data_IF_346955807335
#
_entry.id   IF_346955807335
#
_cell.length_a   1.000
_cell.length_b   1.000
_cell.length_c   1.000
_cell.angle_alpha   90.00
_cell.angle_beta   90.00
_cell.angle_gamma   90.00
#
_symmetry.space_group_name_H-M   'P 1'
#
loop_
_entity.id
_entity.type
_entity.pdbx_description
1 polymer ?
#
# COMPACT_ATOMS: atom_id res chain seq x y z
N UNK A 1 -17.23 11.46 11.43
CA UNK A 1 -17.36 12.73 11.55
C UNK A 1 -16.61 13.03 10.44
N UNK A 2 -16.73 13.18 8.92
CA UNK A 2 -15.85 13.20 7.93
C UNK A 2 -14.60 14.86 7.94
N UNK A 3 -13.69 14.26 8.02
CA UNK A 3 -12.41 14.93 8.42
C UNK A 3 -12.13 15.68 7.18
N UNK A 4 -11.67 16.91 7.07
CA UNK A 4 -11.87 18.03 5.63
C UNK A 4 -10.28 17.22 5.30
N UNK A 5 -9.42 17.16 6.29
CA UNK A 5 -7.97 16.54 5.55
C UNK A 5 -7.59 15.51 6.21
N UNK A 6 -7.01 14.09 5.76
CA UNK A 6 -6.84 13.13 6.33
C UNK A 6 -5.09 13.17 6.26
N UNK A 7 -4.25 12.72 7.27
CA UNK A 7 -2.98 12.91 7.82
C UNK A 7 -2.43 11.33 7.39
N UNK A 8 -1.86 11.17 6.01
CA UNK A 8 -1.13 10.07 5.79
C UNK A 8 0.35 9.94 5.55
N UNK A 9 0.77 8.86 6.12
CA UNK A 9 2.02 8.50 6.26
C UNK A 9 2.30 7.66 4.93
N UNK A 10 3.73 8.20 3.86
CA UNK A 10 3.52 7.10 2.97
C UNK A 10 4.98 6.13 3.70
N UNK A 11 4.40 4.69 3.41
CA UNK A 11 5.45 3.43 3.27
C UNK A 11 6.20 3.25 1.97
N UNK A 12 7.73 3.72 2.07
CA UNK A 12 8.50 2.77 0.49
C UNK A 12 8.10 4.42 -0.25
N UNK A 13 9.68 4.68 -0.63
CA UNK A 13 9.93 5.98 -2.00
C UNK A 13 9.91 5.44 -3.37
N UNK A 14 9.65 4.00 -3.33
CA UNK A 14 10.03 3.31 -4.84
C UNK A 14 8.90 3.88 -5.69
N UNK A 15 8.66 3.02 -7.16
CA UNK A 15 7.84 3.74 -8.21
C UNK A 15 6.74 4.00 -7.45
N UNK A 16 6.10 2.67 -6.98
CA UNK A 16 4.39 3.05 -6.76
C UNK A 16 4.84 4.56 -5.62
N UNK A 17 5.22 4.34 -4.31
CA UNK A 17 6.27 5.38 -3.06
C UNK A 17 6.06 6.92 -3.66
N UNK A 18 6.54 6.99 -5.05
CA UNK A 18 6.99 7.76 -5.58
C UNK A 18 5.71 8.78 -6.24
N UNK A 19 4.90 7.79 -6.78
CA UNK A 19 3.88 8.48 -7.36
C UNK A 19 2.60 8.54 -6.46
N UNK A 20 2.61 7.88 -5.46
CA UNK A 20 1.78 7.89 -4.46
C UNK A 20 2.23 9.11 -3.21
N UNK A 21 2.96 9.92 -3.09
CA UNK A 21 3.52 11.04 -2.48
C UNK A 21 2.98 12.40 -3.99
N UNK A 22 3.14 12.07 -4.94
CA UNK A 22 2.84 13.12 -5.69
C UNK A 22 1.44 12.77 -5.81
N UNK A 23 0.85 12.18 -5.58
CA UNK A 23 -1.15 11.80 -5.58
C UNK A 23 -1.12 12.57 -4.15
N UNK A 24 -0.34 11.96 -2.81
CA UNK A 24 -0.98 12.84 -1.75
C UNK A 24 -0.69 14.34 -1.87
N UNK A 25 0.52 15.01 -2.07
CA UNK A 25 0.79 16.37 -2.25
C UNK A 25 0.11 16.69 -3.28
N UNK A 26 -0.77 16.53 -4.38
CA UNK A 26 -1.78 16.97 -5.32
C UNK A 26 -3.06 17.75 -4.41
N UNK A 27 -3.41 16.43 -3.71
CA UNK A 27 -5.15 16.58 -3.42
C UNK A 27 -5.32 17.35 -1.89
N UNK A 28 -6.19 18.26 -1.50
CA UNK A 28 -6.46 19.40 -1.08
C UNK A 28 -6.75 18.25 0.26
N UNK A 29 -7.74 17.70 0.59
CA UNK A 29 -8.05 16.64 1.53
C UNK A 29 -7.25 15.62 2.14
N UNK A 30 -5.50 15.77 1.65
CA UNK A 30 -5.06 14.72 2.12
C UNK A 30 -3.12 15.64 2.62
N UNK A 31 -2.63 15.41 3.64
CA UNK A 31 -1.69 15.68 4.29
C UNK A 31 -0.72 14.52 4.35
N UNK A 32 0.49 15.17 3.06
CA UNK A 32 1.54 13.89 3.64
C UNK A 32 2.25 13.81 5.10
N UNK A 33 2.09 13.30 6.23
CA UNK A 33 2.26 13.52 7.76
C UNK A 33 3.64 12.81 8.49
N UNK A 34 4.18 11.92 6.87
CA UNK A 34 5.44 11.29 7.07
C UNK A 34 6.01 10.25 5.74
N UNK A 35 7.10 10.17 6.04
CA UNK A 35 7.60 9.05 4.86
C UNK A 35 8.60 8.25 5.28
N UNK A 36 8.37 6.66 5.36
CA UNK A 36 9.15 5.39 5.62
C UNK A 36 9.98 5.15 4.85
N UNK A 37 10.86 4.99 4.74
CA UNK A 37 12.13 4.48 3.80
C UNK A 37 12.88 3.42 4.46
N UNK A 38 13.36 1.86 4.00
CA UNK A 38 14.52 1.03 3.86
C UNK A 38 15.74 1.06 3.59
N UNK A 39 15.72 2.71 2.40
CA UNK A 39 17.80 2.67 2.38
C UNK A 39 18.27 4.12 3.16
N UNK A 40 19.08 3.05 4.49
CA UNK A 40 19.28 4.56 5.67
C UNK A 40 20.17 5.88 4.51
N UNK A 41 20.50 5.28 3.46
CA UNK A 41 20.83 6.82 2.67
C UNK A 41 19.75 8.19 2.71
N UNK A 42 18.55 7.50 2.85
CA UNK A 42 17.13 8.58 2.60
C UNK A 42 16.66 8.77 4.30
N UNK A 43 17.23 8.44 5.02
CA UNK A 43 16.85 8.93 6.77
C UNK A 43 16.86 10.57 6.54
N UNK A 44 16.36 11.11 7.01
CA UNK A 44 16.39 12.93 7.29
C UNK A 44 16.60 13.14 6.08
N UNK A 45 16.30 12.83 5.14
CA UNK A 45 16.00 13.73 3.92
C UNK A 45 14.54 13.88 3.56
N UNK A 46 14.31 15.24 2.74
CA UNK A 46 12.99 15.52 2.65
C UNK A 46 12.61 14.54 1.44
N UNK A 47 11.31 14.21 1.97
CA UNK A 47 10.21 13.29 0.76
C UNK A 47 10.41 14.10 -0.91
N UNK A 48 10.07 15.51 -1.04
CA UNK A 48 10.29 15.66 -2.35
C UNK A 48 11.38 15.22 -2.82
N UNK A 49 12.76 16.31 -2.34
CA UNK A 49 13.95 15.82 -2.66
C UNK A 49 14.27 14.78 -3.16
N UNK A 50 13.24 13.21 -2.12
CA UNK A 50 13.98 11.74 -2.45
C UNK A 50 13.11 11.47 -3.87
N UNK A 51 12.54 12.24 -4.26
CA UNK A 51 11.27 11.77 -5.16
C UNK A 51 11.67 12.49 -6.62
N UNK A 52 12.35 13.88 -6.70
CA UNK A 52 13.32 15.16 -7.09
C UNK A 52 11.89 15.95 -7.12
N UNK A 53 11.36 16.59 -6.85
CA UNK A 53 10.67 17.66 -6.71
C UNK A 53 11.24 18.74 -5.95
N UNK A 54 10.27 20.10 -5.81
CA UNK A 54 10.36 20.85 -4.26
C UNK A 54 10.23 19.78 -2.73
N UNK A 55 11.27 20.40 -2.16
CA UNK A 55 10.61 19.72 -0.71
C UNK A 55 9.69 20.18 0.23
N UNK A 56 9.28 19.24 0.95
CA UNK A 56 7.45 18.79 0.87
C UNK A 56 7.96 19.28 2.75
N UNK A 57 8.90 19.38 2.91
CA UNK A 57 9.09 19.74 4.77
C UNK A 57 8.56 18.52 5.55
N UNK A 58 8.69 16.97 4.98
CA UNK A 58 8.48 15.93 5.57
C UNK A 58 9.69 15.26 5.47
N UNK A 59 10.45 14.97 6.40
CA UNK A 59 11.52 14.01 6.57
C UNK A 59 11.18 12.51 6.87
N UNK A 60 12.16 11.59 6.04
CA UNK A 60 12.25 10.61 5.80
C UNK A 60 12.64 10.17 7.24
N UNK A 61 12.28 8.50 7.66
CA UNK A 61 12.21 8.04 9.07
C UNK A 61 12.62 6.56 8.54
N UNK A 62 13.39 5.43 8.98
CA UNK A 62 12.95 4.16 9.30
C UNK A 62 12.12 3.44 10.16
N UNK A 63 12.04 4.09 10.84
CA UNK A 63 10.96 3.98 12.36
C UNK A 63 9.66 4.19 12.52
N UNK A 64 9.27 2.89 11.93
CA UNK A 64 6.97 3.30 11.80
C UNK A 64 6.81 3.42 13.27
N UNK A 65 7.59 3.56 14.59
CA UNK A 65 6.76 3.33 15.96
C UNK A 65 6.87 5.30 16.00
N UNK A 66 7.14 6.18 15.64
CA UNK A 66 7.14 6.94 15.41
C UNK A 66 5.87 7.53 14.75
N UNK A 67 5.06 6.65 14.02
CA UNK A 67 3.90 6.89 13.75
C UNK A 67 2.59 6.32 14.36
N UNK A 68 2.69 5.07 15.24
CA UNK A 68 1.62 4.10 15.88
C UNK A 68 1.41 4.80 17.23
N UNK A 69 1.94 5.91 17.78
CA UNK A 69 1.54 6.49 18.90
C UNK A 69 0.15 6.97 18.74
N UNK A 70 -0.73 6.53 20.17
CA UNK A 70 -2.46 6.94 19.77
C UNK A 70 -2.52 8.84 19.71
N UNK A 71 -1.56 9.62 20.09
CA UNK A 71 -1.73 11.04 20.33
C UNK A 71 -1.20 11.44 18.89
N UNK A 72 -0.99 10.94 18.31
CA UNK A 72 -0.65 10.91 16.90
C UNK A 72 -1.79 11.40 16.33
N UNK A 73 -2.52 12.50 15.31
CA UNK A 73 -3.38 12.23 14.27
C UNK A 73 -2.85 11.67 13.21
N UNK A 74 -2.89 10.65 12.85
CA UNK A 74 -2.61 9.63 11.93
C UNK A 74 -3.84 9.13 11.30
N UNK A 75 -4.18 9.13 10.24
CA UNK A 75 -5.45 8.76 9.98
C UNK A 75 -5.47 7.38 9.16
N UNK A 76 -4.19 6.97 8.18
CA UNK A 76 -4.07 5.85 7.37
C UNK A 76 -2.32 5.77 6.84
N UNK A 77 -1.62 4.94 7.15
CA UNK A 77 -0.48 4.30 6.06
C UNK A 77 -0.80 3.98 5.09
N UNK A 78 -0.25 4.60 4.02
CA UNK A 78 -0.30 4.00 2.18
C UNK A 78 1.30 3.48 2.32
N UNK A 79 0.78 1.96 2.65
CA UNK A 79 1.89 0.55 2.39
C UNK A 79 2.08 0.24 1.37
N UNK A 80 3.40 0.24 0.92
CA UNK A 80 3.55 0.34 -0.62
C UNK A 80 5.35 -0.29 -1.07
N UNK A 81 5.42 -1.04 -0.17
CA UNK A 81 7.15 -1.74 -0.53
C UNK A 81 7.05 -3.02 -1.45
N UNK A 82 7.76 -3.20 -2.18
CA UNK A 82 8.09 -4.44 -2.37
C UNK A 82 7.36 -5.52 -2.10
N UNK A 83 6.40 -6.53 -2.26
CA UNK A 83 5.42 -7.12 -1.08
C UNK A 83 6.74 -8.59 -0.78
N UNK A 84 6.60 -8.86 0.00
CA UNK A 84 7.59 -9.53 0.78
C UNK A 84 7.24 -11.21 0.58
N UNK A 85 6.33 -11.45 0.33
CA UNK A 85 5.94 -13.00 -0.82
C UNK A 85 6.48 -12.96 -1.80
N UNK A 86 7.15 -11.86 -2.49
CA UNK A 86 7.25 -11.75 -3.88
C UNK A 86 8.96 -12.02 -3.75
N UNK A 87 9.83 -11.40 -2.76
CA UNK A 87 11.35 -10.94 -3.12
C UNK A 87 11.74 -11.27 -1.55
N UNK A 88 11.33 -12.28 -0.59
CA UNK A 88 12.11 -11.93 1.00
C UNK A 88 11.84 -13.31 1.14
N UNK A 89 12.98 -13.69 2.13
CA UNK A 89 12.68 -14.76 3.15
C UNK A 89 11.90 -14.98 4.04
N UNK A 90 11.35 -13.66 4.33
CA UNK A 90 9.88 -14.02 5.67
C UNK A 90 8.68 -13.41 4.48
N UNK A 91 7.83 -14.51 4.09
CA UNK A 91 6.88 -14.05 3.57
C UNK A 91 5.37 -13.77 4.60
N UNK A 92 5.30 -13.48 5.49
CA UNK A 92 4.84 -13.11 6.73
C UNK A 92 4.91 -11.62 6.82
N UNK A 93 6.04 -11.23 6.61
CA UNK A 93 6.34 -9.90 7.26
C UNK A 93 5.87 -8.62 6.79
N UNK A 94 4.90 -8.55 5.70
CA UNK A 94 4.23 -7.37 5.15
C UNK A 94 2.72 -7.38 6.20
N UNK A 95 2.34 -9.10 6.15
CA UNK A 95 1.44 -9.13 6.88
C UNK A 95 1.70 -8.86 8.35
N UNK A 96 2.67 -9.20 8.69
CA UNK A 96 2.94 -8.85 10.42
C UNK A 96 3.44 -7.37 10.88
N UNK A 97 3.86 -6.35 9.63
CA UNK A 97 4.24 -5.52 9.37
C UNK A 97 2.35 -5.02 10.02
N UNK A 98 1.18 -4.89 8.89
CA UNK A 98 0.20 -4.41 8.64
C UNK A 98 -0.44 -5.00 10.12
N UNK A 99 -0.50 -5.94 10.67
CA UNK A 99 -1.67 -6.52 11.97
C UNK A 99 -0.62 -5.60 13.08
N UNK A 100 0.28 -4.98 12.76
CA UNK A 100 1.09 -4.10 14.11
C UNK A 100 0.27 -2.69 13.90
N UNK A 101 0.75 -1.64 12.35
CA UNK A 101 -0.47 -0.63 11.81
C UNK A 101 -1.82 -0.82 13.07
N UNK A 102 -2.99 -1.88 12.27
CA UNK A 102 -3.85 -2.16 12.17
C UNK A 102 -4.03 -1.99 14.09
N UNK A 103 -3.76 -2.36 14.67
CA UNK A 103 -3.43 -2.92 15.77
C UNK A 103 -3.30 -1.57 16.94
N UNK A 104 -2.58 -0.51 15.98
CA UNK A 104 -2.73 0.93 17.03
C UNK A 104 -3.56 1.78 16.61
N UNK A 105 -4.62 1.24 15.87
CA UNK A 105 -5.82 2.00 15.16
C UNK A 105 -5.07 2.90 14.38
N UNK A 106 -4.50 2.71 13.41
CA UNK A 106 -4.14 3.50 12.39
C UNK A 106 -4.54 2.53 10.88
N UNK A 107 -5.60 3.24 9.76
CA UNK A 107 -5.90 2.92 8.59
C UNK A 107 -4.78 2.60 8.03
N UNK A 108 -4.99 0.73 7.29
CA UNK A 108 -4.14 0.76 6.49
C UNK A 108 -4.83 0.73 4.37
N UNK A 109 -3.59 1.06 3.53
CA UNK A 109 -4.05 0.62 2.16
C UNK A 109 -2.93 0.37 2.08
N UNK A 110 -3.02 -0.48 0.98
CA UNK A 110 -1.69 -1.41 0.14
C UNK A 110 -1.92 -1.66 -1.12
N UNK A 111 -0.73 -1.66 -1.84
CA UNK A 111 -0.65 -2.30 -2.70
C UNK A 111 0.25 -4.03 -2.97
N UNK A 112 0.61 -4.48 -1.40
CA UNK A 112 1.33 -5.61 -1.66
C UNK A 112 0.05 -6.89 -1.65
N UNK A 113 -1.36 -6.48 -1.75
CA UNK A 113 -2.08 -7.55 -1.80
C UNK A 113 -3.20 -7.40 -1.09
N UNK A 114 -3.66 -8.72 -0.07
CA UNK A 114 -4.72 -8.13 1.01
C UNK A 114 -5.86 -8.03 0.05
N UNK A 115 -6.34 -8.25 -0.89
CA UNK A 115 -7.83 -7.78 -1.60
C UNK A 115 -8.87 -8.86 -1.15
N UNK A 116 -8.62 -9.94 -1.05
CA UNK A 116 -9.32 -10.84 -0.68
C UNK A 116 -8.44 -12.57 0.33
N UNK A 117 -8.20 -11.80 1.43
CA UNK A 117 -7.31 -12.07 2.43
C UNK A 117 -8.46 -13.80 2.91
N UNK A 118 -9.57 -14.08 2.60
CA UNK A 118 -10.28 -15.33 2.90
C UNK A 118 -9.69 -16.56 2.02
N UNK A 119 -9.11 -16.03 0.42
CA UNK A 119 -8.62 -17.07 -0.20
C UNK A 119 -7.47 -18.00 0.36
N UNK A 120 -6.74 -17.31 1.47
CA UNK A 120 -5.49 -17.70 2.37
C UNK A 120 -5.70 -18.76 3.98
N UNK A 121 -7.31 -18.93 3.50
CA UNK A 121 -7.96 -19.75 5.40
C UNK A 121 -8.37 -18.82 5.92
N UNK A 122 -9.10 -19.62 6.77
CA UNK A 122 -9.91 -18.65 7.80
C UNK A 122 -9.15 -18.16 9.03
N UNK A 123 -7.86 -18.89 9.08
CA UNK A 123 -6.77 -18.35 10.02
C UNK A 123 -6.22 -17.58 9.91
N UNK A 124 -5.81 -16.99 8.45
CA UNK A 124 -5.04 -15.97 8.15
C UNK A 124 -6.19 -15.05 8.08
N UNK A 125 -7.77 -15.05 7.34
CA UNK A 125 -8.56 -14.00 7.74
C UNK A 125 -8.90 -13.15 9.24
N UNK A 126 -9.29 -14.10 10.04
CA UNK A 126 -9.40 -14.11 11.18
C UNK A 126 -7.88 -13.15 11.81
N UNK A 127 -6.95 -13.38 11.80
CA UNK A 127 -5.71 -12.03 12.68
C UNK A 127 -6.05 -11.47 11.72
N UNK A 128 -6.30 -10.84 10.52
CA UNK A 128 -6.58 -9.99 10.05
C UNK A 128 -7.68 -9.10 10.63
N UNK A 129 -8.76 -9.38 10.46
CA UNK A 129 -9.97 -8.98 10.66
C UNK A 129 -10.34 -8.73 12.54
N UNK A 130 -9.29 -9.65 13.26
CA UNK A 130 -8.87 -9.32 14.84
C UNK A 130 -8.49 -7.93 15.15
N UNK A 131 -7.04 -8.04 14.19
CA UNK A 131 -6.24 -6.38 14.64
C UNK A 131 -7.37 -5.27 13.78
N UNK A 132 -8.19 -5.48 12.63
CA UNK A 132 -8.87 -4.35 12.49
C UNK A 132 -9.89 -4.16 13.47
N UNK A 133 -10.47 -5.09 14.11
CA UNK A 133 -11.33 -4.90 15.46
C UNK A 133 -10.83 -4.50 16.29
N UNK A 134 -9.91 -4.84 16.79
CA UNK A 134 -9.01 -4.23 17.56
C UNK A 134 -8.30 -3.06 17.94
N UNK A 135 -7.87 -2.51 17.01
CA UNK A 135 -7.53 -0.99 16.67
C UNK A 135 -8.77 -0.06 16.39
N UNK A 136 -10.07 -0.70 15.93
CA UNK A 136 -11.24 -0.15 15.49
C UNK A 136 -10.95 0.48 14.22
N UNK A 137 -9.99 -0.01 13.01
CA UNK A 137 -9.76 0.60 11.71
C UNK A 137 -10.06 -0.58 10.53
N UNK A 138 -9.50 -0.07 9.53
CA UNK A 138 -9.65 -0.94 7.87
C UNK A 138 -8.66 -0.84 7.70
N UNK A 139 -8.48 -2.09 6.92
CA UNK A 139 -7.56 -2.57 5.91
C UNK A 139 -7.90 -2.79 4.25
N UNK A 140 -7.46 -1.75 2.89
CA UNK A 140 -8.00 -1.51 2.09
C UNK A 140 -6.88 -2.38 0.80
N UNK A 141 -6.70 -3.54 0.84
CA UNK A 141 -5.64 -4.04 -0.26
C UNK A 141 -6.33 -3.87 -1.60
N UNK A 142 -5.38 -3.18 -2.38
CA UNK A 142 -5.53 -2.26 -4.03
C UNK A 142 -4.89 -2.68 -4.54
N UNK A 143 -4.89 -2.02 -5.91
CA UNK A 143 -3.66 -1.89 -6.90
C UNK A 143 -4.04 -1.90 -8.29
N UNK A 144 -3.48 -1.91 -9.34
CA UNK A 144 -3.48 -1.69 -10.80
C UNK A 144 -3.97 -3.46 -11.17
N UNK A 145 -3.05 -4.01 -10.63
CA UNK A 145 -3.28 -5.67 -11.01
C UNK A 145 -2.51 -6.58 -10.09
N UNK A 146 -3.27 -7.12 -8.91
CA UNK A 146 -4.48 -7.36 -8.65
C UNK A 146 -5.08 -5.83 -7.41
N UNK A 147 -5.99 -5.88 -7.85
CA UNK A 147 -7.00 -4.81 -7.63
C UNK A 147 -8.47 -3.90 -8.33
N UNK A 148 -7.81 -3.52 -9.32
CA UNK A 148 -8.56 -2.44 -9.93
C UNK A 148 -9.03 -3.03 -11.78
N UNK A 149 -8.20 -3.36 -12.61
CA UNK A 149 -8.13 -3.49 -13.62
C UNK A 149 -9.09 -5.91 -14.02
N UNK A 150 -8.07 -6.39 -12.82
CA UNK A 150 -8.78 -8.03 -12.97
C UNK A 150 -9.76 -8.19 -11.91
N UNK A 151 -10.14 -7.30 -11.07
CA UNK A 151 -11.11 -7.20 -10.18
C UNK A 151 -12.53 -6.18 -10.51
N UNK A 152 -12.15 -5.03 -9.82
CA UNK A 152 -13.01 -3.97 -10.22
C UNK A 152 -13.58 -3.81 -10.77
N UNK A 153 -12.87 -3.57 -11.98
CA UNK A 153 -13.82 -3.60 -13.83
C UNK A 153 -14.63 -5.00 -14.18
N UNK A 154 -13.78 -6.11 -14.28
CA UNK A 154 -15.09 -6.74 -14.67
C UNK A 154 -15.99 -7.23 -13.80
N UNK A 155 -15.95 -7.02 -12.29
CA UNK A 155 -17.26 -6.85 -11.01
C UNK A 155 -18.21 -5.95 -11.45
N UNK A 156 -17.90 -4.91 -12.11
CA UNK A 156 -18.75 -3.86 -12.13
C UNK A 156 -19.41 -3.73 -13.53
N UNK A 157 -18.92 -4.48 -14.34
CA UNK A 157 -19.45 -4.60 -15.99
C UNK A 157 -20.39 -6.09 -15.77
N UNK A 158 -19.81 -6.80 -14.84
CA UNK A 158 -21.28 -7.90 -14.50
C UNK A 158 -22.20 -7.71 -14.29
N UNK A 159 -22.66 -6.49 -13.63
CA UNK A 159 -23.81 -6.24 -13.09
C UNK A 159 -24.88 -5.61 -14.07
N UNK A 160 -24.14 -5.36 -15.70
CA UNK A 160 -25.26 -5.62 -16.96
C UNK A 160 -25.06 -6.40 -18.11
N UNK A 161 -25.25 -7.88 -16.97
CA UNK A 161 -25.39 -9.35 -17.84
C UNK A 161 -26.21 -10.16 -16.70
N UNK A 162 -27.56 -10.51 -17.52
CA UNK A 162 -28.07 -11.79 -16.95
C UNK A 162 -27.25 -12.94 -17.17
N UNK A 163 -26.66 -13.17 -17.57
CA UNK A 163 -25.87 -14.60 -17.33
C UNK A 163 -24.21 -14.23 -18.14
N UNK A 164 -23.59 -14.57 -16.99
CA UNK A 164 -21.94 -14.63 -17.29
C UNK A 164 -21.11 -15.95 -17.35
N UNK A 165 -20.69 -16.45 -19.32
CA UNK A 165 -20.29 -17.76 -19.65
C UNK A 165 -19.00 -17.74 -19.27
N UNK A 166 -17.93 -16.06 -19.40
CA UNK A 166 -16.30 -16.06 -19.05
C UNK A 166 -16.55 -14.92 -18.87
N UNK A 167 -15.98 -14.83 -18.43
CA UNK A 167 -14.68 -13.33 -17.90
C UNK A 167 -13.11 -13.24 -18.76
N UNK A 168 -12.64 -12.67 -19.43
CA UNK A 168 -11.39 -12.65 -19.47
C UNK A 168 -11.12 -11.24 -19.46
N UNK A 169 -9.66 -11.29 -18.72
CA UNK A 169 -9.14 -9.94 -18.24
C UNK A 169 -7.86 -9.81 -19.19
N UNK A 170 -7.17 -9.03 -19.31
CA UNK A 170 -5.70 -9.47 -20.20
C UNK A 170 -5.07 -8.16 -19.87
N UNK A 171 -4.08 -8.58 -19.43
CA UNK A 171 -2.68 -7.55 -19.04
C UNK A 171 -1.44 -7.86 -20.07
N UNK A 172 -1.14 -6.62 -20.39
CA UNK A 172 -0.04 -6.08 -21.23
C UNK A 172 0.87 -5.16 -20.60
N UNK A 173 2.22 -5.17 -19.93
CA UNK A 173 2.70 -4.26 -19.45
C UNK A 173 4.41 -4.18 -20.23
N UNK A 174 4.96 -2.64 -20.22
CA UNK A 174 6.17 -2.32 -20.72
C UNK A 174 7.30 -2.50 -19.76
N UNK A 175 8.40 -3.61 -19.74
CA UNK A 175 9.17 -3.64 -18.57
C UNK A 175 10.69 -3.23 -19.13
N UNK A 176 10.76 -2.33 -20.77
CA UNK A 176 12.30 -1.79 -20.84
C UNK A 176 12.69 -0.92 -20.03
N UNK A 177 11.75 -0.17 -19.07
CA UNK A 177 12.00 1.23 -18.65
C UNK A 177 12.51 0.97 -16.75
N UNK A 178 12.06 -0.68 -16.81
CA UNK A 178 12.06 -1.14 -15.09
C UNK A 178 13.50 -1.27 -14.25
N UNK A 179 13.81 -0.53 -13.21
CA UNK A 179 14.97 -1.07 -12.73
C UNK A 179 15.27 -1.88 -12.07
N UNK A 180 14.43 -3.08 -11.80
CA UNK A 180 14.58 -3.76 -10.99
C UNK A 180 14.53 -5.42 -12.26
N UNK A 181 15.48 -5.75 -11.67
CA UNK A 181 16.08 -6.81 -12.64
C UNK A 181 15.16 -8.31 -11.81
N UNK A 182 14.93 -8.10 -10.56
CA UNK A 182 14.10 -8.84 -10.13
C UNK A 182 12.74 -9.20 -9.89
N UNK A 183 12.20 -7.73 -9.98
CA UNK A 183 10.67 -7.84 -10.58
C UNK A 183 10.60 -8.33 -11.77
N UNK A 184 11.34 -7.73 -13.08
CA UNK A 184 11.68 -8.17 -14.15
C UNK A 184 11.93 -9.56 -14.79
N UNK A 185 13.08 -10.14 -14.20
CA UNK A 185 12.99 -11.21 -14.64
C UNK A 185 12.56 -12.68 -13.43
N UNK A 186 12.81 -12.45 -12.00
CA UNK A 186 12.15 -13.33 -11.10
C UNK A 186 10.96 -13.11 -10.87
N UNK A 187 10.44 -12.08 -11.14
CA UNK A 187 8.76 -11.34 -10.59
C UNK A 187 7.31 -12.03 -12.17
N UNK A 188 7.85 -11.39 -13.00
CA UNK A 188 7.13 -11.40 -14.16
C UNK A 188 6.90 -11.71 -15.11
N UNK A 189 8.34 -13.20 -15.60
CA UNK A 189 8.42 -13.90 -16.69
C UNK A 189 8.76 -14.70 -15.93
N UNK A 190 8.60 -15.73 -14.86
CA UNK A 190 8.42 -16.89 -14.72
C UNK A 190 7.02 -17.07 -14.32
#
# INVERSE_FOLDING_TARGET
MKKETYNVVQWSSGNVGKASIIGINNRKDLNLSGLIVSDENKIGMDAGAIIGIEELGVKATNNIDEFLNADLDIDCINYTPLASFRVNEDPDLDKNNIIKILKSGVNVVTTVGFLFPKAFGEDYLNEIESACKEGGVSLHGTGYNPGWLAELVPLTMTGMSQEIKKIIVSESSEFSYYPSKEIVIDGMLM
#
